data_IF_099999516642
#
_entry.id   IF_099999516642
#
_cell.length_a   1.000
_cell.length_b   1.000
_cell.length_c   1.000
_cell.angle_alpha   90.00
_cell.angle_beta   90.00
_cell.angle_gamma   90.00
#
_symmetry.space_group_name_H-M   'P 1'
#
loop_
_entity.id
_entity.type
_entity.pdbx_description
1 polymer ?
#
# COMPACT_ATOMS: atom_id res chain seq x y z
N UNK A 1 -9.30 2.76 26.62
CA UNK A 1 -8.22 3.37 26.13
C UNK A 1 -7.89 2.65 25.00
N UNK A 2 -7.48 3.30 24.20
CA UNK A 2 -7.10 2.64 22.69
C UNK A 2 -5.72 3.21 22.49
N UNK A 3 -5.05 1.81 22.93
CA UNK A 3 -3.45 2.09 22.42
C UNK A 3 -3.35 2.43 21.82
N UNK A 4 -2.17 3.40 21.29
CA UNK A 4 -1.23 4.29 20.25
C UNK A 4 -0.55 3.26 19.77
N UNK A 5 -1.25 2.46 18.60
CA UNK A 5 -0.04 1.67 17.92
C UNK A 5 1.01 2.54 17.23
N UNK A 6 0.94 3.80 17.13
CA UNK A 6 1.48 4.78 16.20
C UNK A 6 3.37 4.17 15.90
N UNK A 7 4.14 3.29 16.72
CA UNK A 7 5.26 2.74 16.18
C UNK A 7 5.31 1.44 15.63
N UNK A 8 3.69 1.13 15.87
CA UNK A 8 3.49 -0.57 14.73
C UNK A 8 3.26 -0.25 13.17
N UNK A 9 2.62 1.15 13.21
CA UNK A 9 1.68 2.13 11.86
C UNK A 9 3.32 2.22 11.40
N UNK A 10 4.21 3.30 12.24
CA UNK A 10 5.41 3.56 11.50
C UNK A 10 6.28 2.49 10.94
N UNK A 11 6.75 1.40 11.45
CA UNK A 11 7.24 0.31 10.99
C UNK A 11 6.71 -0.27 9.93
N UNK A 12 5.68 -0.45 10.11
CA UNK A 12 4.64 -1.03 8.71
C UNK A 12 4.95 -0.26 7.57
N UNK A 13 4.75 1.27 7.93
CA UNK A 13 4.91 1.83 6.52
C UNK A 13 5.86 2.22 5.85
N UNK A 14 6.68 2.58 6.53
CA UNK A 14 8.10 2.91 6.50
C UNK A 14 8.94 1.88 5.77
N UNK A 15 8.72 0.42 6.35
CA UNK A 15 9.48 -0.89 5.65
C UNK A 15 8.77 -0.79 4.38
N UNK A 16 7.94 -1.28 4.24
CA UNK A 16 6.80 -0.96 3.18
C UNK A 16 7.09 0.05 1.84
N UNK A 17 7.25 1.30 2.04
CA UNK A 17 7.81 2.42 1.40
C UNK A 17 9.38 2.25 1.35
N UNK A 18 10.05 1.75 2.05
CA UNK A 18 11.26 1.15 1.67
C UNK A 18 11.57 0.34 0.75
N UNK A 19 10.80 -0.95 0.72
CA UNK A 19 10.73 -2.10 -0.28
C UNK A 19 10.14 -1.35 -1.45
N UNK A 20 9.00 -1.08 -1.58
CA UNK A 20 8.58 -0.22 -2.87
C UNK A 20 9.69 0.53 -3.05
N UNK A 21 9.94 1.80 -2.74
CA UNK A 21 10.64 2.34 -3.76
C UNK A 21 11.95 2.11 -4.10
N UNK A 22 12.98 1.29 -2.99
CA UNK A 22 14.07 0.40 -3.35
C UNK A 22 13.95 -0.41 -4.65
N UNK A 23 12.65 -1.47 -4.69
CA UNK A 23 12.36 -1.98 -5.74
C UNK A 23 12.32 -1.26 -7.14
N UNK A 24 11.21 -0.29 -7.00
CA UNK A 24 10.91 0.21 -7.93
C UNK A 24 12.64 1.42 -8.38
N UNK A 25 13.05 1.57 -7.94
CA UNK A 25 14.47 2.69 -8.28
C UNK A 25 15.87 1.03 -8.59
N UNK A 26 15.51 0.39 -8.03
CA UNK A 26 16.47 -0.44 -8.72
C UNK A 26 15.90 -1.22 -10.20
N UNK A 27 14.69 -1.01 -10.39
CA UNK A 27 14.26 -1.74 -11.63
C UNK A 27 14.41 -0.92 -12.93
N UNK A 28 14.21 0.76 -12.80
CA UNK A 28 14.75 1.23 -13.25
C UNK A 28 16.34 2.40 -13.13
N UNK A 29 16.60 2.62 -12.26
CA UNK A 29 18.12 2.95 -11.64
C UNK A 29 19.09 1.85 -12.12
N UNK A 30 19.33 1.11 -11.51
CA UNK A 30 19.89 0.42 -11.23
C UNK A 30 20.28 -0.55 -12.59
N UNK A 31 19.18 -0.80 -13.02
CA UNK A 31 19.07 -1.62 -14.64
C UNK A 31 19.79 -0.50 -15.18
N UNK A 32 18.91 0.72 -15.27
CA UNK A 32 19.10 1.63 -16.53
C UNK A 32 20.81 1.89 -16.67
N UNK A 33 21.50 2.22 -15.62
CA UNK A 33 22.99 2.85 -15.24
C UNK A 33 23.38 0.79 -15.74
N UNK A 34 23.45 -0.05 -15.54
CA UNK A 34 23.99 -1.15 -16.16
C UNK A 34 23.96 -1.19 -17.35
N UNK A 35 22.65 -0.98 -17.53
CA UNK A 35 22.37 -1.02 -19.29
C UNK A 35 23.47 0.12 -20.23
N UNK A 36 24.31 1.01 -19.52
CA UNK A 36 24.93 2.22 -20.34
C UNK A 36 26.29 1.70 -19.86
N UNK A 37 26.61 1.02 -19.46
CA UNK A 37 27.99 0.38 -19.27
C UNK A 37 28.83 -0.31 -20.86
N UNK A 38 29.58 0.26 -20.91
CA UNK A 38 29.86 0.22 -22.55
C UNK A 38 30.21 -1.53 -22.92
N UNK A 39 30.78 -2.29 -22.15
CA UNK A 39 31.03 -3.90 -21.77
C UNK A 39 30.02 -4.72 -22.16
N UNK A 40 29.07 -4.86 -23.36
CA UNK A 40 28.15 -6.14 -22.69
C UNK A 40 28.36 -7.02 -21.87
N UNK A 41 29.45 -7.38 -21.34
CA UNK A 41 30.07 -8.56 -20.44
C UNK A 41 29.96 -8.33 -18.90
N UNK A 42 30.30 -6.87 -19.00
CA UNK A 42 30.39 -6.19 -17.23
C UNK A 42 28.71 -5.66 -17.17
N UNK A 43 28.09 -5.87 -17.42
CA UNK A 43 26.12 -5.01 -17.36
C UNK A 43 25.26 -5.36 -16.80
N UNK A 44 25.64 -7.42 -17.14
CA UNK A 44 25.03 -7.99 -15.45
C UNK A 44 25.71 -7.84 -14.48
N UNK A 45 26.77 -8.00 -14.34
CA UNK A 45 27.44 -7.96 -13.39
C UNK A 45 27.38 -6.46 -12.18
N UNK A 46 27.30 -5.70 -13.11
CA UNK A 46 26.49 -4.32 -12.51
C UNK A 46 25.68 -4.45 -11.92
N UNK A 47 24.54 -4.71 -12.88
CA UNK A 47 23.32 -4.97 -11.86
C UNK A 47 23.30 -5.46 -10.81
N UNK A 48 23.81 -6.74 -10.69
CA UNK A 48 23.70 -7.66 -9.58
C UNK A 48 24.35 -6.96 -8.60
N UNK A 49 25.58 -6.33 -9.00
CA UNK A 49 26.09 -5.78 -7.58
C UNK A 49 25.14 -4.25 -7.06
N UNK A 50 24.88 -3.85 -8.05
CA UNK A 50 24.07 -3.30 -7.36
C UNK A 50 23.03 -3.26 -6.42
N UNK A 51 22.00 -4.49 -7.08
CA UNK A 51 21.22 -5.26 -6.10
C UNK A 51 21.79 -5.92 -5.17
N UNK A 52 23.01 -6.49 -5.15
CA UNK A 52 23.29 -7.17 -4.44
C UNK A 52 23.80 -6.07 -2.74
N UNK A 53 24.15 -4.95 -2.89
CA UNK A 53 24.16 -3.99 -1.88
C UNK A 53 22.57 -3.92 -1.51
N UNK A 54 21.81 -3.59 -2.54
CA UNK A 54 20.42 -3.09 -1.40
C UNK A 54 19.67 -4.31 -0.80
N UNK A 55 20.47 -5.60 -1.24
CA UNK A 55 19.75 -6.77 -0.84
C UNK A 55 19.17 -6.87 0.79
N UNK A 56 20.47 -6.69 1.61
CA UNK A 56 20.71 -6.06 3.19
C UNK A 56 19.58 -5.22 3.61
N UNK A 57 19.36 -4.26 3.08
CA UNK A 57 18.63 -3.17 3.83
C UNK A 57 17.23 -3.40 3.39
N UNK A 58 17.00 -4.03 1.87
CA UNK A 58 15.90 -4.50 1.45
C UNK A 58 15.04 -5.98 2.77
N UNK A 59 16.14 -6.48 2.98
CA UNK A 59 15.58 -7.87 4.10
C UNK A 59 14.93 -7.04 5.37
N UNK A 60 15.80 -5.91 6.16
CA UNK A 60 15.40 -5.23 6.78
C UNK A 60 14.48 -4.83 6.86
N UNK A 61 14.09 -3.87 5.97
CA UNK A 61 12.80 -3.32 5.66
C UNK A 61 11.65 -4.04 5.19
N UNK A 62 11.93 -5.14 4.80
CA UNK A 62 10.82 -5.84 4.98
C UNK A 62 10.43 -6.87 5.96
N UNK A 63 11.37 -7.08 7.01
CA UNK A 63 11.34 -7.46 8.28
C UNK A 63 10.38 -6.62 9.69
N UNK A 64 10.87 -5.44 8.67
CA UNK A 64 10.17 -3.77 10.04
C UNK A 64 8.75 -3.97 9.37
N UNK A 65 8.69 -3.71 7.97
CA UNK A 65 7.08 -4.35 7.98
C UNK A 65 6.20 -5.30 8.46
N UNK A 66 6.78 -6.58 8.34
CA UNK A 66 6.27 -7.88 8.84
C UNK A 66 5.70 -7.47 10.42
N UNK A 67 7.02 -7.06 11.32
CA UNK A 67 6.90 -7.07 12.98
C UNK A 67 5.83 -5.99 12.74
N UNK A 68 5.77 -5.07 12.36
CA UNK A 68 5.07 -3.24 12.10
C UNK A 68 3.72 -4.54 12.22
N UNK A 69 3.16 -4.95 11.07
CA UNK A 69 1.98 -5.76 10.47
C UNK A 69 1.40 -6.43 11.52
N UNK A 70 2.34 -7.42 11.82
CA UNK A 70 2.00 -8.24 12.90
C UNK A 70 1.22 -7.78 14.13
N UNK A 71 1.93 -6.90 14.81
CA UNK A 71 1.84 -5.88 15.84
C UNK A 71 0.74 -5.36 15.72
N UNK A 72 0.69 -4.97 14.74
CA UNK A 72 -1.11 -4.28 13.87
C UNK A 72 -2.30 -5.09 13.97
N UNK A 73 -2.18 -6.37 13.54
CA UNK A 73 -2.78 -7.50 13.56
C UNK A 73 -3.05 -7.85 14.55
N UNK A 74 -2.20 -8.31 15.54
CA UNK A 74 -2.55 -8.94 17.20
C UNK A 74 -3.34 -7.30 17.71
N UNK A 75 -3.43 -5.89 17.71
CA UNK A 75 -4.22 -5.31 18.22
C UNK A 75 -5.39 -5.12 17.38
N UNK A 76 -5.44 -5.61 16.31
CA UNK A 76 -7.03 -5.37 15.79
C UNK A 76 -7.54 -6.77 15.57
N UNK A 77 -7.35 -7.37 16.37
CA UNK A 77 -7.84 -9.08 16.39
C UNK A 77 -9.71 -9.06 16.14
N UNK A 78 -9.65 -8.58 17.59
CA UNK A 78 -11.25 -8.49 17.71
C UNK A 78 -12.23 -7.59 16.50
N UNK A 79 -11.43 -6.93 15.95
CA UNK A 79 -12.06 -6.26 14.24
C UNK A 79 -11.93 -7.13 13.42
N UNK A 80 -10.89 -7.76 13.17
CA UNK A 80 -11.11 -8.91 12.32
C UNK A 80 -11.59 -9.98 12.66
N UNK A 81 -11.83 -10.36 13.61
CA UNK A 81 -12.83 -11.33 13.83
C UNK A 81 -14.36 -10.92 13.69
N UNK A 82 -14.46 -9.78 13.89
CA UNK A 82 -16.50 -9.23 14.05
C UNK A 82 -16.61 -8.60 12.76
N UNK A 83 -15.96 -8.29 12.22
CA UNK A 83 -16.07 -6.70 10.39
C UNK A 83 -15.98 -7.98 9.49
N UNK A 84 -16.68 -8.18 8.64
CA UNK A 84 -16.28 -8.55 7.04
C UNK A 84 -15.27 -8.08 6.53
N UNK A 85 -15.42 -6.50 6.35
CA UNK A 85 -14.90 -5.78 5.70
C UNK A 85 -13.28 -5.40 6.06
N UNK A 86 -13.57 -5.76 7.56
CA UNK A 86 -11.59 -5.66 8.15
C UNK A 86 -10.74 -7.08 7.77
N UNK A 87 -11.96 -7.97 7.66
CA UNK A 87 -10.96 -9.53 7.39
C UNK A 87 -10.65 -9.47 5.88
N UNK A 88 -11.97 -9.33 5.36
CA UNK A 88 -10.95 -9.24 3.56
C UNK A 88 -10.21 -8.69 3.58
N UNK A 89 -10.37 -7.21 3.84
CA UNK A 89 -8.73 -6.10 3.37
C UNK A 89 -7.97 -6.20 4.09
N UNK A 90 -7.69 -7.31 5.32
CA UNK A 90 -6.81 -7.79 5.96
C UNK A 90 -5.53 -9.07 5.03
N UNK A 91 -6.73 -9.76 4.48
CA UNK A 91 -6.91 -11.36 3.70
C UNK A 91 -6.05 -10.65 2.18
N UNK A 92 -6.78 -9.33 1.96
CA UNK A 92 -5.89 -9.05 0.58
C UNK A 92 -4.42 -8.77 0.90
N UNK A 93 -4.75 -7.79 1.41
CA UNK A 93 -2.90 -7.12 2.12
C UNK A 93 -1.95 -8.35 2.36
N UNK A 94 -2.63 -9.61 3.02
CA UNK A 94 -1.88 -10.77 3.63
C UNK A 94 -1.77 -11.38 2.28
N UNK A 95 -2.34 -11.84 1.26
CA UNK A 95 -2.31 -12.25 -0.05
C UNK A 95 -1.07 -11.37 -1.35
N UNK A 96 -1.25 -9.83 -1.16
CA UNK A 96 -0.25 -8.97 -1.72
C UNK A 96 1.17 -8.85 -0.91
N UNK A 97 1.53 -9.23 0.32
CA UNK A 97 2.40 -9.25 0.91
C UNK A 97 3.15 -10.78 0.54
N UNK A 98 2.59 -11.68 0.63
CA UNK A 98 2.99 -13.42 0.35
C UNK A 98 3.51 -13.23 -0.95
N UNK A 99 2.62 -12.67 -2.09
CA UNK A 99 3.32 -12.65 -3.79
C UNK A 99 4.40 -11.76 -3.67
N UNK A 100 4.91 -10.34 -2.82
CA UNK A 100 5.80 -9.44 -2.98
C UNK A 100 7.20 -10.39 -2.16
N UNK A 101 6.89 -11.14 -1.18
CA UNK A 101 8.02 -12.13 -0.88
C UNK A 101 8.46 -13.18 -1.33
N UNK A 102 7.55 -13.59 -2.19
CA UNK A 102 7.37 -14.79 -3.10
C UNK A 102 8.27 -14.15 -4.71
N UNK A 103 7.89 -13.10 -5.16
CA UNK A 103 8.50 -12.31 -6.12
C UNK A 103 9.64 -12.05 -5.90
N UNK A 104 10.32 -11.26 -4.69
CA UNK A 104 11.73 -10.75 -4.02
C UNK A 104 12.38 -12.22 -4.09
N UNK A 105 11.88 -13.21 -3.06
CA UNK A 105 12.98 -14.21 -2.96
C UNK A 105 13.36 -14.60 -4.54
N UNK A 106 12.30 -15.35 -5.07
CA UNK A 106 12.32 -15.94 -6.40
C UNK A 106 13.24 -14.44 -7.34
N UNK A 107 13.46 -13.58 -7.49
CA UNK A 107 14.12 -12.94 -7.97
C UNK A 107 15.70 -12.42 -7.58
N UNK A 108 15.72 -12.77 -6.00
CA UNK A 108 17.13 -13.11 -5.82
C UNK A 108 18.03 -14.51 -6.42
N UNK A 109 17.14 -15.72 -6.37
CA UNK A 109 17.85 -17.01 -6.80
C UNK A 109 17.84 -16.60 -8.55
N UNK A 110 17.30 -15.88 -9.19
CA UNK A 110 17.33 -15.76 -10.18
C UNK A 110 18.97 -14.63 -10.60
N UNK A 111 18.39 -13.65 -9.60
CA UNK A 111 19.73 -12.93 -9.96
C UNK A 111 21.22 -13.95 -9.40
N UNK A 112 21.01 -14.24 -8.37
CA UNK A 112 22.22 -15.83 -8.26
C UNK A 112 23.13 -16.15 -9.77
N UNK A 113 21.97 -16.78 -10.39
CA UNK A 113 21.68 -17.26 -10.88
C UNK A 113 22.81 -16.78 -12.51
N UNK A 114 22.21 -15.48 -12.48
CA UNK A 114 22.79 -14.63 -13.38
C UNK A 114 24.00 -14.33 -12.96
N UNK A 115 24.61 -14.35 -11.98
CA UNK A 115 26.01 -14.23 -11.24
C UNK A 115 26.79 -15.57 -11.56
N UNK A 116 26.47 -16.53 -11.49
CA UNK A 116 26.92 -17.88 -12.01
C UNK A 116 27.11 -17.98 -13.50
N UNK A 117 26.51 -17.65 -14.37
CA UNK A 117 26.43 -17.10 -16.08
C UNK A 117 28.01 -16.29 -16.48
N UNK A 118 28.38 -15.83 -15.07
CA UNK A 118 30.01 -15.41 -15.67
C UNK A 118 29.53 -14.11 -16.39
N UNK A 119 30.56 -13.71 -17.55
CA UNK A 119 30.93 -12.68 -18.52
C UNK A 119 30.36 -12.92 -19.48
N UNK A 120 28.57 -13.51 -19.85
CA UNK A 120 28.43 -13.73 -20.61
C UNK A 120 27.42 -12.45 -21.59
N UNK A 121 27.99 -11.99 -22.59
CA UNK A 121 27.49 -10.61 -22.99
C UNK A 121 25.69 -10.43 -22.82
N UNK A 122 25.20 -9.09 -22.68
CA UNK A 122 24.00 -9.08 -22.21
C UNK A 122 23.63 -7.75 -22.78
N UNK A 123 22.55 -7.39 -22.92
CA UNK A 123 22.06 -5.97 -23.24
C UNK A 123 22.08 -5.08 -22.10
N UNK A 124 21.32 -5.44 -20.79
CA UNK A 124 21.44 -5.18 -19.61
C UNK A 124 20.89 -5.94 -18.79
N UNK A 125 21.19 -5.23 -17.30
CA UNK A 125 20.46 -6.20 -16.08
C UNK A 125 19.30 -7.14 -16.46
N UNK A 126 18.62 -6.92 -16.99
CA UNK A 126 17.13 -7.93 -17.19
C UNK A 126 17.03 -7.63 -18.85
N UNK A 127 17.90 -7.84 -19.96
CA UNK A 127 17.75 -7.05 -21.06
C UNK A 127 18.65 -8.72 -22.23
N UNK A 128 18.53 -9.41 -22.97
CA UNK A 128 19.59 -10.36 -23.30
C UNK A 128 19.44 -9.27 -24.91
N UNK A 129 21.02 -10.09 -25.21
CA UNK A 129 21.24 -9.60 -26.97
C UNK A 129 20.87 -10.83 -26.99
N UNK A 130 20.87 -10.81 -29.10
CA UNK A 130 20.70 -12.39 -29.99
C UNK A 130 21.61 -13.31 -29.58
N UNK A 131 22.88 -12.83 -29.15
CA UNK A 131 24.09 -13.37 -28.72
C UNK A 131 23.88 -14.65 -27.45
N UNK A 132 22.77 -13.52 -26.65
CA UNK A 132 22.75 -14.40 -25.14
C UNK A 132 22.43 -15.91 -25.27
N UNK A 133 23.00 -16.98 -24.74
CA UNK A 133 22.29 -17.94 -24.05
C UNK A 133 20.77 -18.01 -24.14
N UNK A 134 19.87 -19.07 -24.68
CA UNK A 134 18.71 -19.34 -24.07
C UNK A 134 18.31 -19.05 -23.02
N UNK A 135 19.18 -20.16 -22.26
CA UNK A 135 18.93 -20.59 -20.57
C UNK A 135 18.94 -18.79 -19.99
N UNK A 136 20.09 -17.58 -20.36
CA UNK A 136 20.50 -16.96 -19.54
C UNK A 136 18.96 -15.52 -20.12
N UNK A 137 19.00 -15.78 -20.87
CA UNK A 137 18.00 -15.04 -21.85
C UNK A 137 16.41 -15.31 -20.85
N UNK A 138 15.95 -16.57 -21.00
CA UNK A 138 14.61 -17.03 -19.92
C UNK A 138 14.86 -16.53 -18.58
N UNK A 139 15.74 -16.61 -18.05
CA UNK A 139 16.08 -16.04 -16.92
C UNK A 139 16.22 -14.56 -16.59
N UNK A 140 16.66 -13.37 -17.69
CA UNK A 140 16.55 -12.20 -17.28
C UNK A 140 15.06 -12.06 -17.61
N UNK A 141 14.37 -12.69 -18.65
CA UNK A 141 13.25 -12.44 -18.77
C UNK A 141 11.74 -12.78 -17.70
N UNK A 142 12.39 -13.45 -16.73
CA UNK A 142 11.42 -13.69 -15.54
C UNK A 142 11.69 -12.46 -14.74
N UNK A 143 13.07 -12.09 -14.37
CA UNK A 143 13.60 -11.14 -13.63
C UNK A 143 13.48 -10.07 -13.89
N UNK A 144 13.03 -9.26 -15.20
CA UNK A 144 12.45 -8.59 -15.85
C UNK A 144 10.71 -8.05 -15.32
N UNK A 145 9.98 -9.26 -15.26
CA UNK A 145 8.83 -9.63 -15.36
C UNK A 145 8.83 -9.30 -13.33
N UNK A 146 9.76 -9.98 -12.81
CA UNK A 146 9.55 -9.74 -11.38
C UNK A 146 9.79 -8.55 -10.68
N UNK A 147 10.89 -8.14 -11.42
CA UNK A 147 11.28 -6.68 -10.51
C UNK A 147 10.29 -5.18 -10.49
N UNK A 148 9.08 -5.90 -11.71
CA UNK A 148 8.29 -4.57 -11.57
C UNK A 148 7.02 -5.18 -10.96
N UNK A 149 6.92 -6.82 -11.46
CA UNK A 149 5.55 -7.21 -10.03
C UNK A 149 5.79 -6.97 -8.50
N UNK A 150 7.33 -6.71 -7.86
CA UNK A 150 7.49 -6.50 -7.28
C UNK A 150 6.81 -5.23 -6.32
N UNK A 151 7.43 -3.56 -7.31
CA UNK A 151 7.02 -2.50 -7.02
C UNK A 151 5.32 -2.16 -7.45
N UNK A 152 4.76 -3.01 -8.47
CA UNK A 152 3.56 -2.90 -8.29
C UNK A 152 2.84 -3.46 -7.21
N UNK A 153 3.20 -4.94 -7.02
CA UNK A 153 2.75 -5.45 -5.54
C UNK A 153 2.64 -4.40 -4.16
N UNK A 154 3.99 -4.21 -4.13
CA UNK A 154 3.90 -3.17 -2.76
C UNK A 154 3.25 -1.69 -2.77
N UNK A 155 3.34 -1.01 -4.25
CA UNK A 155 2.65 -0.04 -4.71
C UNK A 155 1.35 -0.53 -4.02
N UNK A 156 0.17 -1.65 -4.76
CA UNK A 156 -1.10 -1.85 -4.32
C UNK A 156 -1.00 -1.97 -2.66
N UNK A 157 -0.39 -2.43 -1.96
CA UNK A 157 -0.58 -2.20 -0.47
C UNK A 157 -0.04 -0.91 -0.25
N UNK A 158 0.23 -0.43 -0.20
CA UNK A 158 0.36 1.29 0.12
C UNK A 158 -0.88 2.18 -0.66
N UNK A 159 -1.65 1.50 -1.34
CA UNK A 159 -2.44 2.55 -2.21
C UNK A 159 -3.98 1.88 -1.50
N UNK A 160 -3.71 0.67 -0.57
CA UNK A 160 -4.74 0.26 -0.10
C UNK A 160 -4.79 0.25 1.46
N UNK A 161 -3.52 0.73 1.38
CA UNK A 161 -3.27 1.50 3.00
C UNK A 161 -3.83 3.27 3.16
N UNK A 162 -3.84 3.69 1.83
CA UNK A 162 -4.51 5.30 2.17
C UNK A 162 -5.86 5.36 1.85
N UNK A 163 -6.16 3.98 1.03
CA UNK A 163 -7.99 4.40 1.14
C UNK A 163 -8.63 3.90 1.88
N UNK A 164 -7.89 2.68 3.14
CA UNK A 164 -8.82 2.58 4.36
C UNK A 164 -8.72 3.16 5.08
N UNK A 165 -7.46 4.15 5.34
CA UNK A 165 -7.67 5.85 6.36
C UNK A 165 -8.86 6.05 6.10
N UNK A 166 -8.65 6.66 5.23
CA UNK A 166 -10.24 7.40 4.07
C UNK A 166 -11.40 6.78 4.10
N UNK A 167 -11.48 5.79 4.08
CA UNK A 167 -12.44 5.54 4.96
C UNK A 167 -13.08 5.61 6.64
N UNK A 168 -12.12 5.26 7.28
CA UNK A 168 -12.04 5.54 8.30
C UNK A 168 -12.42 6.87 8.85
N UNK A 169 -12.47 7.89 8.19
CA UNK A 169 -12.74 9.09 8.68
C UNK A 169 -14.25 9.22 9.27
N UNK A 170 -14.73 10.22 10.23
CA UNK A 170 -16.04 10.17 10.85
C UNK A 170 -17.20 10.01 9.69
N UNK A 171 -17.02 11.00 8.82
CA UNK A 171 -17.93 11.04 7.97
C UNK A 171 -18.41 9.87 7.17
N UNK A 172 -17.03 9.52 6.93
CA UNK A 172 -17.44 8.09 5.93
C UNK A 172 -18.15 6.99 6.51
N UNK A 173 -17.58 6.72 8.05
CA UNK A 173 -17.94 5.94 9.04
C UNK A 173 -19.86 5.97 9.33
N UNK A 174 -20.07 7.45 9.72
CA UNK A 174 -21.58 7.53 9.65
C UNK A 174 -21.93 7.52 8.38
N UNK A 175 -21.46 7.89 7.40
CA UNK A 175 -22.33 7.36 5.97
C UNK A 175 -22.39 6.40 5.65
N UNK A 176 -21.43 5.00 6.01
CA UNK A 176 -21.42 3.51 5.84
C UNK A 176 -22.57 3.01 7.10
N UNK A 177 -22.23 3.71 8.24
CA UNK A 177 -23.67 3.05 9.67
C UNK A 177 -25.13 3.34 8.33
N UNK A 178 -24.97 4.96 8.21
CA UNK A 178 -26.50 5.20 7.34
C UNK A 178 -26.89 4.77 6.16
N UNK A 179 -25.75 3.73 5.54
CA UNK A 179 -26.37 3.22 4.41
C UNK A 179 -26.50 1.78 4.79
N UNK A 180 -25.71 1.25 5.67
CA UNK A 180 -26.17 -0.18 6.62
C UNK A 180 -27.81 -0.42 6.94
N UNK A 181 -28.48 0.69 7.64
CA UNK A 181 -29.94 0.66 8.36
C UNK A 181 -30.84 0.40 7.30
N UNK A 182 -31.40 -1.03 7.68
CA UNK A 182 -32.81 -1.06 7.67
C UNK A 182 -33.91 -0.38 6.63
N UNK A 183 -34.35 -0.51 5.82
CA UNK A 183 -35.47 0.54 5.73
C UNK A 183 -36.13 1.42 6.23
N UNK A 184 -36.64 0.34 7.51
CA UNK A 184 -37.15 1.18 8.59
C UNK A 184 -36.69 2.05 9.34
N UNK A 185 -35.57 1.66 10.07
CA UNK A 185 -34.49 2.82 10.45
C UNK A 185 -34.13 3.71 9.54
N UNK A 186 -33.87 3.76 8.33
CA UNK A 186 -33.81 4.87 8.03
C UNK A 186 -35.04 5.67 8.15
N UNK A 187 -36.27 5.33 7.62
CA UNK A 187 -36.91 6.50 7.73
C UNK A 187 -37.27 7.30 9.15
N UNK A 188 -37.18 6.35 10.19
CA UNK A 188 -37.34 7.12 11.52
C UNK A 188 -36.38 8.20 11.61
N UNK A 189 -35.04 7.66 11.19
CA UNK A 189 -33.89 9.01 11.14
C UNK A 189 -34.02 10.27 10.19
N UNK A 190 -34.68 9.63 9.13
CA UNK A 190 -35.32 11.15 8.33
C UNK A 190 -35.92 11.62 9.16
N UNK A 191 -37.34 11.44 9.83
CA UNK A 191 -38.31 11.54 10.26
C UNK A 191 -37.51 12.42 11.62
N UNK A 192 -37.04 11.75 12.32
CA UNK A 192 -36.47 12.91 13.38
C UNK A 192 -35.07 13.82 12.82
N UNK A 193 -34.89 14.12 11.65
CA UNK A 193 -34.62 14.44 11.11
C UNK A 193 -34.86 16.09 10.81
N UNK A 194 -36.16 15.85 10.44
CA UNK A 194 -36.91 16.72 9.71
C UNK A 194 -37.64 17.36 11.08
N UNK A 195 -38.16 16.60 11.94
CA UNK A 195 -38.55 16.99 13.12
C UNK A 195 -37.71 18.15 13.84
N UNK A 196 -35.96 18.01 13.80
CA UNK A 196 -35.27 18.72 14.70
C UNK A 196 -34.91 19.79 13.89
N UNK A 197 -34.97 20.03 12.19
CA UNK A 197 -35.19 21.10 11.46
C UNK A 197 -36.60 21.80 11.45
N UNK A 198 -37.20 21.77 11.71
CA UNK A 198 -38.68 22.02 11.84
C UNK A 198 -38.91 22.85 12.99
N UNK A 199 -38.02 22.35 14.01
CA UNK A 199 -37.86 22.60 15.69
C UNK A 199 -36.92 23.95 15.85
N UNK A 200 -35.41 23.94 15.09
CA UNK A 200 -34.71 24.70 14.50
C UNK A 200 -35.31 26.20 13.97
N UNK A 201 -35.75 25.67 12.82
CA UNK A 201 -36.57 27.23 12.00
C UNK A 201 -37.77 27.77 13.06
N UNK A 202 -38.31 27.03 14.02
CA UNK A 202 -39.46 27.72 14.78
C UNK A 202 -38.88 28.60 15.73
N UNK A 203 -38.23 27.78 16.06
CA UNK A 203 -37.02 28.54 16.89
C UNK A 203 -36.81 29.85 16.80
N UNK A 204 -35.95 29.50 15.69
CA UNK A 204 -35.70 31.34 14.63
C UNK A 204 -36.21 32.12 14.37
N UNK A 205 -37.57 31.25 13.97
CA UNK A 205 -38.42 32.82 13.52
C UNK A 205 -39.06 33.29 14.88
N UNK A 206 -39.12 32.33 15.92
CA UNK A 206 -39.98 33.40 17.35
C UNK A 206 -38.36 34.62 17.59
N UNK A 207 -36.97 33.92 17.24
CA UNK A 207 -36.23 34.98 17.92
C UNK A 207 -35.96 36.26 17.21
N UNK A 208 -36.72 36.15 15.84
CA UNK A 208 -36.73 37.30 14.89
C UNK A 208 -37.68 37.93 15.15
N UNK A 209 -38.92 37.30 15.61
CA UNK A 209 -40.08 37.99 15.89
C UNK A 209 -39.88 39.04 17.10
N UNK A 210 -39.22 38.41 17.91
CA UNK A 210 -38.89 39.03 19.27
C UNK A 210 -37.90 40.22 19.15
N UNK A 211 -37.13 40.05 18.02
CA UNK A 211 -35.87 40.93 17.69
C UNK A 211 -36.49 42.40 17.35
N UNK A 212 -37.58 42.45 16.76
CA UNK A 212 -38.12 42.89 15.54
C UNK A 212 -39.23 43.58 16.46
N UNK A 213 -39.78 43.21 17.52
CA UNK A 213 -40.63 43.92 18.71
C UNK A 213 -40.32 44.46 19.41
N UNK A 214 -38.62 43.95 19.88
CA UNK A 214 -37.53 45.06 20.73
C UNK A 214 -37.47 46.57 19.75
N UNK A 215 -37.54 46.35 18.33
CA UNK A 215 -36.99 47.92 17.67
C UNK A 215 -38.13 48.76 17.97
N UNK A 216 -39.27 47.90 18.10
CA UNK A 216 -40.18 49.23 17.56
C UNK A 216 -40.89 49.51 18.89
N UNK A 217 -40.16 49.37 19.87
CA UNK A 217 -40.48 50.23 21.55
C UNK A 217 -39.28 51.00 21.55
N UNK A 218 -38.32 51.02 21.18
CA UNK A 218 -37.29 52.25 21.11
C UNK A 218 -37.55 53.52 20.33
#
# INVERSE_FOLDING_TARGET
MTERNTLAHAMHDLGLAAWFGGSLMGAVGVNGAAADVDDPRQRARVANAGWGRWTPVNAVAIGVHLIGGAKLMKANRGRIATQKGVLANTNVKLALTAGALGATGYARVLGQRMMQAGDTPVAGGTSSLPSTPPEVAKAQKQLAALQWAIPGLTGAMLASSSLHEEQQRPGQVAAGVLRGLPKTAKRGTRAAGAVAKSGAKQARDVAVDVKDRAVDVL
#
